data_IF_967721282811
#
_entry.id   IF_967721282811
#
_cell.length_a   1.000
_cell.length_b   1.000
_cell.length_c   1.000
_cell.angle_alpha   90.00
_cell.angle_beta   90.00
_cell.angle_gamma   90.00
#
_symmetry.space_group_name_H-M   'P 1'
#
loop_
_entity.id
_entity.type
_entity.pdbx_description
1 polymer ?
#
# COMPACT_ATOMS: atom_id res chain seq x y z
N UNK A 1 13.65 28.31 14.77
CA UNK A 1 12.61 28.65 14.24
C UNK A 1 12.69 30.04 13.89
N UNK A 2 11.79 30.25 12.85
CA UNK A 2 11.40 31.40 12.69
C UNK A 2 10.72 31.93 13.86
N UNK A 3 10.95 33.62 13.68
CA UNK A 3 10.10 33.89 14.43
C UNK A 3 8.52 33.77 14.46
N UNK A 4 7.11 33.97 14.89
CA UNK A 4 6.33 34.45 14.80
C UNK A 4 5.85 35.94 13.92
N UNK A 5 6.73 37.06 14.45
CA UNK A 5 6.95 38.21 14.01
C UNK A 5 7.61 37.97 12.50
N UNK A 6 8.47 37.20 12.26
CA UNK A 6 8.90 37.19 11.07
C UNK A 6 8.41 36.66 9.59
N UNK A 7 7.55 35.71 10.37
CA UNK A 7 6.05 35.28 9.17
C UNK A 7 5.59 36.13 9.06
N UNK A 8 4.78 36.80 10.29
CA UNK A 8 4.06 38.42 9.85
C UNK A 8 4.38 39.60 9.18
N UNK A 9 5.74 39.81 9.33
CA UNK A 9 6.47 40.48 8.36
C UNK A 9 6.67 40.18 6.82
N UNK A 10 6.92 38.71 6.51
CA UNK A 10 6.95 38.99 5.24
C UNK A 10 5.49 38.54 4.69
N UNK A 11 4.15 38.17 5.70
CA UNK A 11 3.38 37.77 4.98
C UNK A 11 2.46 39.49 4.49
N UNK A 12 2.99 40.60 5.68
CA UNK A 12 2.59 42.00 5.51
C UNK A 12 3.47 42.75 3.60
N UNK A 13 4.84 42.50 3.96
CA UNK A 13 5.20 42.76 2.95
C UNK A 13 4.58 42.22 1.20
N UNK A 14 4.46 40.89 1.29
CA UNK A 14 4.28 40.49 0.09
C UNK A 14 2.35 40.88 -0.06
N UNK A 15 1.41 41.38 1.38
CA UNK A 15 0.09 42.17 1.42
C UNK A 15 0.52 43.08 0.52
N UNK A 16 1.34 44.26 0.89
CA UNK A 16 1.74 45.34 0.50
C UNK A 16 1.97 45.12 -1.39
N UNK A 17 3.42 44.55 -1.58
CA UNK A 17 4.05 44.26 -2.92
C UNK A 17 3.66 43.76 -3.70
N UNK A 18 2.78 42.79 -3.39
CA UNK A 18 2.24 42.12 -4.53
C UNK A 18 3.34 41.02 -4.82
N UNK A 19 4.19 40.91 -4.68
CA UNK A 19 5.52 39.98 -5.12
C UNK A 19 5.59 38.74 -4.31
N UNK A 20 6.02 37.51 -5.54
CA UNK A 20 5.91 36.28 -5.05
C UNK A 20 6.95 35.64 -4.13
N UNK A 21 8.40 36.60 -4.84
CA UNK A 21 9.15 35.93 -3.89
C UNK A 21 9.12 36.13 -2.13
N UNK A 22 8.55 37.42 -1.58
CA UNK A 22 8.25 37.49 0.09
C UNK A 22 7.03 36.00 0.20
N UNK A 23 5.98 35.71 -0.54
CA UNK A 23 5.38 34.48 -0.83
C UNK A 23 6.42 33.06 -0.41
N UNK A 24 7.00 32.88 -1.47
CA UNK A 24 8.05 31.98 -1.07
C UNK A 24 8.57 32.16 -0.17
N UNK A 25 9.13 32.73 0.40
CA UNK A 25 10.15 33.39 1.96
C UNK A 25 9.33 33.19 2.90
N UNK A 26 8.12 33.11 2.94
CA UNK A 26 7.22 33.13 4.16
C UNK A 26 6.75 31.47 3.84
N UNK A 27 6.50 30.88 3.09
CA UNK A 27 6.74 29.19 2.75
C UNK A 27 7.51 28.39 3.20
N UNK A 28 8.88 28.99 2.83
CA UNK A 28 10.41 28.24 2.91
C UNK A 28 10.13 28.70 4.66
N UNK A 29 9.97 29.65 5.34
CA UNK A 29 10.05 29.88 6.98
C UNK A 29 9.43 29.19 7.57
N UNK A 30 8.09 29.15 7.39
CA UNK A 30 7.22 28.32 7.92
C UNK A 30 7.37 26.64 7.96
N UNK A 31 7.58 26.29 6.69
CA UNK A 31 8.27 24.80 6.60
C UNK A 31 9.09 24.21 6.90
N UNK A 32 10.60 25.07 7.15
CA UNK A 32 11.39 25.23 7.69
C UNK A 32 11.38 24.99 9.37
N UNK A 33 10.55 25.64 10.08
CA UNK A 33 9.89 25.64 11.40
C UNK A 33 9.17 24.92 12.21
N UNK A 34 8.62 24.20 10.80
CA UNK A 34 7.83 22.65 11.31
C UNK A 34 7.93 21.55 10.41
N UNK A 35 9.78 21.62 9.86
CA UNK A 35 10.20 20.10 9.25
C UNK A 35 9.76 18.85 10.12
N UNK A 36 10.19 18.88 11.43
CA UNK A 36 9.38 17.65 12.23
C UNK A 36 7.75 16.78 11.88
N UNK A 37 7.25 17.19 11.09
CA UNK A 37 5.86 17.37 10.79
C UNK A 37 6.21 16.72 9.37
N UNK A 38 7.09 17.05 8.74
CA UNK A 38 7.17 16.23 7.19
C UNK A 38 7.90 14.69 7.51
N UNK A 39 6.76 13.63 7.61
CA UNK A 39 7.39 12.66 7.85
C UNK A 39 6.82 11.61 6.38
N UNK A 40 7.52 12.27 5.35
CA UNK A 40 7.64 11.27 4.15
C UNK A 40 7.97 9.88 3.72
N UNK A 41 8.58 9.16 4.54
CA UNK A 41 9.38 7.72 4.71
C UNK A 41 8.22 7.15 5.01
N UNK A 42 6.99 6.32 3.99
CA UNK A 42 7.17 5.24 4.74
C UNK A 42 6.52 4.28 4.81
N UNK A 43 8.15 3.52 4.95
CA UNK A 43 8.81 2.43 5.45
C UNK A 43 8.80 2.96 7.03
N UNK A 44 9.33 4.11 7.57
CA UNK A 44 9.62 3.64 8.75
C UNK A 44 8.11 4.27 9.83
N UNK A 45 8.57 3.32 10.47
CA UNK A 45 7.42 3.48 11.74
C UNK A 45 6.83 5.16 12.08
N UNK A 46 5.43 5.60 12.13
CA UNK A 46 5.52 7.16 12.20
C UNK A 46 5.95 8.20 13.72
N UNK A 47 6.99 9.01 12.81
CA UNK A 47 6.87 9.89 13.79
C UNK A 47 6.19 10.07 14.90
N UNK A 48 6.11 9.99 16.09
CA UNK A 48 5.45 10.14 17.28
C UNK A 48 6.62 11.84 17.69
N UNK A 49 5.52 12.65 17.27
CA UNK A 49 5.85 14.82 17.66
C UNK A 49 4.31 15.04 18.79
N UNK A 50 5.29 14.98 19.76
CA UNK A 50 4.41 15.33 21.36
C UNK A 50 3.81 16.77 20.72
N UNK A 51 4.39 17.59 19.80
CA UNK A 51 3.59 19.13 19.06
C UNK A 51 2.82 18.77 18.46
N UNK A 52 1.80 20.29 18.44
CA UNK A 52 0.84 20.39 17.55
C UNK A 52 1.03 21.74 16.53
N UNK A 53 1.58 21.46 14.91
CA UNK A 53 1.20 22.46 13.87
C UNK A 53 0.01 23.47 14.32
N UNK A 54 0.37 24.56 13.74
CA UNK A 54 -1.04 25.70 13.89
C UNK A 54 -2.06 25.18 13.73
N UNK A 55 -3.24 25.51 13.99
CA UNK A 55 -4.31 25.69 13.64
C UNK A 55 -4.59 26.72 12.23
N UNK A 56 -5.99 26.51 11.54
CA UNK A 56 -5.80 27.43 10.60
C UNK A 56 -6.05 28.82 10.72
N UNK A 57 -7.03 28.69 12.05
CA UNK A 57 -7.37 30.54 12.57
C UNK A 57 -5.98 30.54 13.29
N UNK A 58 -4.97 30.34 13.31
CA UNK A 58 -3.04 31.32 13.37
C UNK A 58 -2.73 31.77 11.66
N UNK A 59 -3.49 31.20 10.88
CA UNK A 59 -2.70 31.69 9.66
C UNK A 59 -3.23 32.88 9.49
N UNK A 60 -2.34 33.55 8.36
CA UNK A 60 -2.80 34.85 7.72
C UNK A 60 -3.98 34.73 7.25
N UNK A 61 -4.99 36.06 7.37
CA UNK A 61 -6.21 35.95 6.37
C UNK A 61 -5.98 35.37 5.39
N UNK A 62 -6.75 35.14 4.32
CA UNK A 62 -7.27 34.39 2.77
C UNK A 62 -5.55 33.84 2.43
N UNK A 63 -5.05 33.43 3.37
CA UNK A 63 -3.31 32.22 2.65
C UNK A 63 -4.20 31.43 2.21
N UNK A 64 -5.15 30.04 2.50
CA UNK A 64 -5.54 29.40 2.12
C UNK A 64 -5.74 29.58 0.56
N UNK A 65 -6.76 30.68 -0.07
CA UNK A 65 -7.00 31.05 -0.85
C UNK A 65 -6.07 31.48 -1.71
N UNK A 66 -4.67 32.44 -0.91
CA UNK A 66 -3.24 32.23 -2.02
C UNK A 66 -3.28 31.50 -2.39
N UNK A 67 -2.65 30.65 -1.51
CA UNK A 67 -2.19 29.49 -2.30
C UNK A 67 -2.53 28.01 -3.08
N UNK A 68 -4.25 28.23 -3.37
CA UNK A 68 -5.10 27.29 -3.87
C UNK A 68 -5.01 28.33 -5.21
N UNK A 69 -4.91 29.84 -5.67
CA UNK A 69 -4.38 30.04 -6.68
C UNK A 69 -3.31 29.94 -7.24
N UNK A 70 -2.23 30.28 -6.43
CA UNK A 70 -0.78 29.60 -6.55
C UNK A 70 -0.77 28.16 -7.31
N UNK A 71 -1.12 27.16 -6.50
CA UNK A 71 -1.44 25.96 -7.46
C UNK A 71 -1.88 25.96 -8.32
N UNK A 72 -3.21 26.09 -8.52
CA UNK A 72 -3.65 26.35 -9.47
C UNK A 72 -2.90 26.52 -10.68
N UNK A 73 -2.23 27.57 -10.81
CA UNK A 73 -0.84 28.57 -11.75
C UNK A 73 -0.25 27.20 -12.10
N UNK A 74 0.26 26.83 -11.44
CA UNK A 74 1.36 25.97 -11.41
C UNK A 74 0.87 24.43 -12.32
N UNK A 75 -0.59 24.22 -12.10
CA UNK A 75 -1.12 23.23 -12.84
C UNK A 75 -1.39 23.52 -14.59
N UNK A 76 -1.81 24.73 -14.14
CA UNK A 76 -1.69 25.38 -15.06
C UNK A 76 -1.34 25.45 -16.46
N UNK A 77 0.15 25.76 -16.20
CA UNK A 77 1.87 25.62 -16.87
C UNK A 77 2.58 24.41 -16.89
N UNK A 78 1.75 23.25 -15.65
CA UNK A 78 2.50 21.83 -15.81
C UNK A 78 2.86 21.53 -17.75
N UNK A 79 1.97 21.53 -17.91
CA UNK A 79 1.91 20.92 -19.60
C UNK A 79 2.75 21.86 -20.46
N UNK A 80 3.18 22.71 -20.35
CA UNK A 80 4.35 23.67 -20.95
C UNK A 80 5.82 23.29 -20.38
N UNK A 81 5.81 22.46 -19.19
CA UNK A 81 6.47 22.81 -18.28
C UNK A 81 6.92 23.90 -17.32
N UNK A 82 7.13 23.07 -15.63
CA UNK A 82 7.73 24.08 -15.18
C UNK A 82 8.89 24.38 -15.12
N UNK A 83 9.06 25.60 -14.94
CA UNK A 83 10.73 25.95 -14.84
C UNK A 83 11.14 25.84 -12.85
N UNK A 84 12.67 25.76 -12.60
CA UNK A 84 13.10 25.01 -11.55
C UNK A 84 12.15 26.12 -10.13
N UNK A 85 12.16 27.48 -10.48
CA UNK A 85 11.82 27.91 -9.15
C UNK A 85 10.12 27.61 -9.03
N UNK A 86 9.66 27.27 -10.19
CA UNK A 86 8.07 26.87 -10.22
C UNK A 86 8.05 25.40 -9.24
N UNK A 87 8.83 24.54 -9.73
CA UNK A 87 8.56 23.63 -9.58
C UNK A 87 9.06 23.49 -7.89
N UNK A 88 10.24 24.26 -7.38
CA UNK A 88 10.42 24.75 -5.46
C UNK A 88 8.70 25.08 -5.20
N UNK A 89 8.21 26.15 -5.69
CA UNK A 89 7.21 26.61 -5.24
C UNK A 89 6.32 25.01 -4.45
N UNK A 90 5.91 24.20 -5.60
CA UNK A 90 4.85 23.47 -5.93
C UNK A 90 4.95 22.61 -4.39
N UNK A 91 6.50 22.27 -4.22
CA UNK A 91 7.01 21.83 -3.35
C UNK A 91 6.70 22.07 -1.74
N UNK A 92 6.99 23.43 -2.10
CA UNK A 92 6.65 24.12 -0.47
C UNK A 92 5.18 24.36 -0.55
N UNK A 93 4.38 24.29 -1.28
CA UNK A 93 2.78 24.10 -1.03
C UNK A 93 2.32 23.05 -0.65
N UNK A 94 3.14 22.01 -1.10
CA UNK A 94 2.02 20.36 -0.50
C UNK A 94 2.97 20.33 0.63
N UNK A 95 4.62 20.42 0.69
CA UNK A 95 4.96 20.67 2.23
C UNK A 95 4.18 21.35 3.40
N UNK A 96 3.77 22.46 3.33
CA UNK A 96 2.64 23.43 3.85
C UNK A 96 2.07 22.32 4.59
N UNK A 97 0.89 22.00 2.84
CA UNK A 97 -0.52 21.34 3.29
C UNK A 97 -0.11 20.29 4.26
N UNK A 98 1.14 19.59 4.01
CA UNK A 98 1.30 18.29 4.79
C UNK A 98 1.21 18.37 6.57
N UNK A 99 2.07 20.08 6.89
CA UNK A 99 2.22 20.57 7.81
C UNK A 99 1.18 20.52 8.58
N UNK A 100 0.49 21.71 7.90
CA UNK A 100 -1.26 21.81 8.47
C UNK A 100 -1.88 20.72 8.61
N UNK A 101 -1.80 19.46 7.95
CA UNK A 101 -2.82 17.99 8.29
C UNK A 101 -2.25 17.75 9.06
N UNK A 102 -0.91 17.47 9.91
CA UNK A 102 -0.47 17.17 11.07
C UNK A 102 -0.96 17.73 12.16
N UNK A 103 -1.99 18.90 11.98
CA UNK A 103 -2.70 19.50 12.97
C UNK A 103 -4.46 18.40 12.95
N UNK A 104 -5.08 17.34 13.37
CA UNK A 104 -6.19 17.09 13.04
C UNK A 104 -7.19 17.83 12.90
N UNK A 105 -8.00 18.82 13.71
CA UNK A 105 -8.53 19.53 13.39
C UNK A 105 -8.80 20.44 12.27
N UNK A 106 -7.90 20.79 11.54
CA UNK A 106 -8.08 21.01 10.11
C UNK A 106 -7.55 20.22 8.90
N UNK A 107 -8.11 18.41 9.40
CA UNK A 107 -7.96 17.75 8.06
C UNK A 107 -9.38 17.91 7.11
N UNK A 108 -10.29 18.08 8.07
CA UNK A 108 -11.71 18.04 7.48
C UNK A 108 -11.66 19.59 6.91
N UNK A 109 -11.20 20.97 7.32
CA UNK A 109 -11.48 22.20 5.98
C UNK A 109 -10.10 21.55 4.82
N UNK A 110 -9.05 21.43 4.81
CA UNK A 110 -8.27 21.13 3.95
C UNK A 110 -8.94 20.45 2.75
N UNK A 111 -9.44 19.23 3.37
CA UNK A 111 -10.07 18.03 2.69
C UNK A 111 -11.44 18.36 2.07
N UNK A 112 -12.10 19.80 2.22
CA UNK A 112 -12.87 20.36 1.53
C UNK A 112 -12.59 21.01 0.90
N UNK A 113 -11.42 21.62 0.32
CA UNK A 113 -11.02 22.58 -0.59
C UNK A 113 -10.46 21.74 -2.35
N UNK A 114 -10.62 22.53 -2.72
CA UNK A 114 -9.56 22.31 -4.41
C UNK A 114 -8.14 21.61 -4.43
N UNK A 115 -7.75 21.93 -3.12
CA UNK A 115 -6.59 21.79 -3.12
C UNK A 115 -5.61 20.23 -3.46
N UNK A 116 -6.66 19.39 -3.15
CA UNK A 116 -6.24 18.09 -3.63
C UNK A 116 -7.25 17.65 -4.69
N UNK A 117 -7.71 18.14 -5.34
CA UNK A 117 -7.72 17.69 -7.05
C UNK A 117 -6.19 18.36 -8.10
N UNK A 118 -5.71 19.40 -7.73
CA UNK A 118 -5.01 20.28 -7.91
C UNK A 118 -3.41 19.19 -7.94
N UNK A 119 -3.20 18.62 -6.64
CA UNK A 119 -2.25 18.04 -6.13
C UNK A 119 -2.10 16.85 -6.99
N UNK A 120 -3.33 16.29 -7.40
CA UNK A 120 -3.40 14.43 -8.08
C UNK A 120 -3.11 15.03 -8.94
N UNK A 121 -3.98 15.88 -10.11
CA UNK A 121 -3.63 16.26 -11.34
C UNK A 121 -2.30 16.58 -11.76
N UNK A 122 -1.40 17.38 -10.95
CA UNK A 122 0.12 17.69 -10.47
C UNK A 122 0.98 16.11 -10.70
N UNK A 123 0.58 15.22 -9.71
CA UNK A 123 1.20 14.06 -9.50
C UNK A 123 0.87 13.14 -10.67
N UNK A 124 -0.18 13.02 -11.43
CA UNK A 124 -0.53 12.13 -12.42
C UNK A 124 0.27 12.51 -13.41
N UNK A 125 0.66 13.83 -14.13
CA UNK A 125 1.15 14.59 -14.70
C UNK A 125 3.00 14.37 -14.83
N UNK A 126 3.29 14.30 -13.36
CA UNK A 126 4.70 13.99 -13.38
C UNK A 126 5.05 12.62 -13.24
N UNK A 127 4.01 12.28 -12.85
CA UNK A 127 4.07 10.67 -13.15
C UNK A 127 4.33 10.15 -14.69
N UNK A 128 3.50 10.98 -15.25
CA UNK A 128 3.82 10.34 -17.00
C UNK A 128 4.99 11.18 -17.73
N UNK A 129 5.24 11.87 -17.13
CA UNK A 129 6.84 12.28 -17.40
C UNK A 129 8.06 11.55 -16.88
N UNK A 130 8.04 10.92 -15.65
CA UNK A 130 8.73 10.19 -15.34
C UNK A 130 9.02 8.48 -16.27
N UNK A 131 7.79 8.56 -16.49
CA UNK A 131 7.44 6.96 -17.53
C UNK A 131 8.05 7.36 -18.69
N UNK A 132 8.23 8.47 -19.24
CA UNK A 132 8.48 9.11 -20.90
C UNK A 132 9.48 9.33 -20.94
N UNK A 133 10.34 10.12 -20.21
CA UNK A 133 12.12 10.49 -19.94
C UNK A 133 12.85 9.38 -19.93
N UNK A 134 12.70 8.19 -20.50
CA UNK A 134 13.45 7.03 -20.25
C UNK A 134 14.49 7.28 -21.53
N UNK A 135 14.96 8.22 -21.76
CA UNK A 135 16.57 8.16 -22.99
C UNK A 135 16.76 9.42 -22.16
N UNK A 136 18.22 9.30 -22.16
CA UNK A 136 19.56 10.16 -21.67
C UNK A 136 18.61 12.00 -21.50
N UNK A 137 17.98 12.43 -20.61
CA UNK A 137 17.84 13.54 -20.06
C UNK A 137 18.01 13.03 -18.34
N UNK A 138 18.85 14.32 -17.97
CA UNK A 138 19.47 15.10 -17.18
C UNK A 138 18.43 14.34 -15.30
N UNK A 139 19.51 13.59 -14.42
CA UNK A 139 19.20 12.85 -13.73
C UNK A 139 18.51 13.58 -12.18
N UNK A 140 18.93 15.42 -12.43
CA UNK A 140 18.82 16.03 -11.63
C UNK A 140 17.10 16.41 -11.32
N UNK A 141 16.76 16.48 -12.61
CA UNK A 141 15.49 16.72 -12.82
C UNK A 141 13.90 15.56 -12.31
N UNK A 142 14.70 14.30 -12.44
CA UNK A 142 14.11 13.16 -12.44
C UNK A 142 13.68 12.93 -10.49
N UNK A 143 14.98 13.77 -9.77
CA UNK A 143 15.19 13.65 -8.47
C UNK A 143 14.36 14.82 -8.02
N UNK A 144 13.72 15.93 -8.29
CA UNK A 144 13.11 16.79 -7.98
C UNK A 144 11.44 16.58 -8.14
N UNK A 145 10.72 15.68 -9.56
CA UNK A 145 9.72 15.26 -9.40
C UNK A 145 9.33 14.06 -8.56
N UNK A 146 10.38 13.06 -8.19
CA UNK A 146 9.85 12.18 -7.15
C UNK A 146 10.21 12.40 -5.71
N UNK A 147 10.73 13.41 -5.29
CA UNK A 147 10.27 14.33 -3.93
C UNK A 147 9.17 14.69 -3.89
N UNK A 148 8.80 15.84 -5.20
CA UNK A 148 7.39 16.27 -5.63
C UNK A 148 6.10 15.28 -5.04
N UNK A 149 6.45 14.02 -6.39
CA UNK A 149 5.39 12.40 -5.90
C UNK A 149 5.47 12.54 -4.26
N UNK A 150 6.50 12.03 -3.77
CA UNK A 150 6.33 11.50 -2.94
C UNK A 150 6.01 12.59 -1.48
N UNK A 151 5.48 13.73 -1.50
CA UNK A 151 5.26 14.67 -0.67
C UNK A 151 3.99 14.80 -1.12
N UNK A 152 3.30 14.75 -2.41
CA UNK A 152 2.18 14.32 -2.76
C UNK A 152 1.21 13.16 -2.13
N UNK A 153 2.12 11.95 -2.56
CA UNK A 153 1.30 11.29 -1.31
C UNK A 153 1.37 11.16 0.14
N UNK A 154 2.41 11.40 0.71
CA UNK A 154 2.39 12.14 1.97
C UNK A 154 1.04 12.90 2.65
N UNK A 155 0.88 13.94 1.80
CA UNK A 155 -0.08 14.81 1.73
C UNK A 155 -1.71 13.94 1.40
N UNK A 156 -1.57 13.13 0.73
CA UNK A 156 -3.16 11.73 0.44
C UNK A 156 -3.26 11.15 1.51
N UNK A 157 -2.13 10.71 2.16
CA UNK A 157 -2.00 10.35 3.33
C UNK A 157 -2.73 10.76 4.84
N UNK A 158 -1.83 12.19 4.92
CA UNK A 158 -2.77 13.26 5.79
C UNK A 158 -4.00 13.54 5.80
N UNK A 159 -4.74 13.14 4.66
CA UNK A 159 -5.87 13.78 4.22
C UNK A 159 -6.84 12.63 4.83
N UNK A 160 -6.27 11.00 4.53
CA UNK A 160 -7.10 10.09 4.21
C UNK A 160 -7.06 9.09 5.30
N UNK A 161 -6.17 9.22 5.99
CA UNK A 161 -5.37 8.42 7.13
C UNK A 161 -4.62 8.80 8.01
N UNK A 162 -5.60 10.42 9.04
CA UNK A 162 -5.25 10.98 9.58
C UNK A 162 -4.18 10.50 11.02
N UNK A 163 -4.65 9.61 11.07
CA UNK A 163 -3.77 8.99 12.19
C UNK A 163 -2.90 7.70 12.39
N UNK A 164 -2.27 7.61 10.61
CA UNK A 164 -1.54 6.39 9.63
C UNK A 164 -1.29 5.26 10.54
N UNK A 165 -2.87 4.74 10.77
CA UNK A 165 -3.76 3.12 10.74
C UNK A 165 -3.00 2.34 10.12
N UNK A 166 -2.41 2.40 8.66
CA UNK A 166 -1.52 1.88 7.68
C UNK A 166 -0.24 1.39 7.93
N UNK A 167 0.35 2.60 8.03
CA UNK A 167 1.58 2.79 8.37
C UNK A 167 1.88 1.86 10.12
N UNK A 168 0.89 1.96 11.08
CA UNK A 168 1.09 1.21 12.00
C UNK A 168 1.22 0.24 11.67
N UNK A 169 -0.28 -0.75 11.46
CA UNK A 169 -0.39 -1.99 10.28
C UNK A 169 0.61 -2.65 9.81
N UNK A 170 1.14 -1.80 9.15
CA UNK A 170 2.53 -2.26 8.17
C UNK A 170 4.02 -3.04 9.07
N UNK A 171 3.95 -1.58 9.95
CA UNK A 171 4.89 -2.01 11.53
C UNK A 171 4.53 -3.61 12.11
N UNK A 172 3.52 -3.83 11.79
CA UNK A 172 3.14 -5.27 12.73
C UNK A 172 2.22 -4.67 13.90
N UNK A 173 1.97 -3.16 14.12
CA UNK A 173 0.83 -3.11 15.27
C UNK A 173 -0.71 -3.74 14.95
N UNK A 174 -1.32 -4.25 15.74
CA UNK A 174 -2.64 -4.80 15.47
C UNK A 174 -3.33 -3.33 16.04
N UNK A 175 -4.15 -2.62 15.67
CA UNK A 175 -5.14 -1.67 16.01
C UNK A 175 -6.19 -2.46 16.06
N UNK A 176 -7.00 -2.02 17.53
CA UNK A 176 -8.40 -3.00 18.11
C UNK A 176 -9.15 -2.09 17.65
N UNK A 177 -10.54 -2.95 17.18
CA UNK A 177 -11.53 -1.74 16.52
C UNK A 177 -11.88 -0.80 17.84
N UNK A 178 -12.02 -0.95 19.23
CA UNK A 178 -11.93 0.26 20.25
C UNK A 178 -10.91 0.98 20.08
N UNK A 179 -10.25 1.11 19.33
CA UNK A 179 -9.41 1.94 19.17
C UNK A 179 -9.20 2.89 18.58
N UNK A 180 -9.84 2.50 17.24
CA UNK A 180 -10.63 3.09 16.29
C UNK A 180 -11.66 3.53 16.42
N UNK A 181 -12.40 3.28 17.46
CA UNK A 181 -13.56 4.04 17.54
C UNK A 181 -13.65 4.86 18.10
N UNK A 182 -12.14 5.13 18.91
CA UNK A 182 -11.86 6.41 20.05
C UNK A 182 -11.61 7.28 19.05
N UNK A 183 -10.60 7.55 17.84
CA UNK A 183 -10.35 8.12 16.70
C UNK A 183 -11.58 9.23 16.63
N UNK A 184 -11.31 10.54 17.21
CA UNK A 184 -11.99 11.85 17.31
C UNK A 184 -12.57 12.13 15.78
N UNK A 185 -11.23 12.45 14.97
CA UNK A 185 -11.07 12.93 13.88
C UNK A 185 -11.65 11.81 13.02
N UNK A 186 -12.20 12.73 11.31
CA UNK A 186 -12.03 11.94 10.51
C UNK A 186 -11.57 12.14 9.37
N UNK A 187 -11.10 11.27 8.37
CA UNK A 187 -10.57 11.70 7.40
C UNK A 187 -11.69 11.90 6.42
N UNK A 188 -10.72 12.85 5.58
CA UNK A 188 -11.16 13.59 4.78
C UNK A 188 -11.73 12.80 3.49
N UNK A 189 -12.86 13.47 3.18
CA UNK A 189 -13.09 12.42 1.28
C UNK A 189 -13.21 12.67 0.76
N UNK A 190 -12.62 10.97 0.36
CA UNK A 190 -11.96 10.53 -0.84
C UNK A 190 -12.33 11.43 -2.42
N UNK A 191 -11.62 12.20 -2.64
CA UNK A 191 -11.53 12.59 -4.35
C UNK A 191 -12.15 11.53 -5.48
N UNK A 192 -13.25 11.93 -6.44
CA UNK A 192 -13.46 10.91 -7.69
C UNK A 192 -12.11 10.63 -8.25
N UNK A 193 -11.29 12.01 -8.10
CA UNK A 193 -10.16 11.59 -9.54
C UNK A 193 -8.95 10.36 -8.70
N UNK A 194 -9.34 9.61 -7.61
CA UNK A 194 -8.02 9.02 -7.23
C UNK A 194 -8.23 7.81 -8.02
N UNK A 195 -9.35 6.47 -7.83
CA UNK A 195 -9.22 5.61 -8.71
C UNK A 195 -8.71 5.85 -10.36
N UNK A 196 -8.87 6.59 -10.87
CA UNK A 196 -8.73 7.02 -12.91
C UNK A 196 -6.87 6.97 -12.29
N UNK A 197 -6.75 7.73 -11.13
CA UNK A 197 -5.61 8.46 -11.20
C UNK A 197 -4.52 7.45 -10.73
N UNK A 198 -4.90 6.36 -9.62
CA UNK A 198 -4.13 5.13 -9.37
C UNK A 198 -4.20 3.83 -10.30
N UNK A 199 -5.20 3.90 -11.00
CA UNK A 199 -5.00 2.65 -12.15
C UNK A 199 -3.79 3.43 -13.20
N UNK A 200 -4.24 4.88 -13.88
CA UNK A 200 -2.53 5.44 -14.60
C UNK A 200 -1.62 5.30 -14.11
N UNK A 201 -1.61 5.61 -12.90
CA UNK A 201 -0.68 5.23 -12.42
C UNK A 201 0.38 3.69 -12.69
N UNK A 202 -0.69 2.84 -12.63
CA UNK A 202 0.14 1.78 -12.93
C UNK A 202 0.05 0.94 -14.59
N UNK A 203 -0.80 1.44 -15.51
CA UNK A 203 -0.89 1.35 -16.76
C UNK A 203 0.81 1.73 -17.38
N UNK A 204 1.19 0.37 -17.91
CA UNK A 204 2.67 0.88 -18.67
C UNK A 204 3.74 1.26 -17.68
N UNK A 205 3.69 0.66 -16.87
CA UNK A 205 4.73 1.17 -15.74
C UNK A 205 5.45 0.72 -15.44
N UNK A 206 6.44 0.34 -16.14
CA UNK A 206 7.67 -0.56 -16.38
C UNK A 206 8.75 -0.06 -16.29
N UNK A 207 8.95 2.01 -16.39
CA UNK A 207 9.83 2.71 -16.48
C UNK A 207 9.67 3.05 -15.25
N UNK A 208 8.42 3.24 -14.12
CA UNK A 208 8.33 3.94 -12.85
C UNK A 208 9.15 3.26 -11.81
N UNK A 209 9.86 4.07 -11.20
CA UNK A 209 10.73 2.98 -10.15
C UNK A 209 9.68 2.98 -8.84
N UNK A 210 10.17 1.77 -8.81
CA UNK A 210 9.50 0.84 -7.84
C UNK A 210 9.08 1.42 -6.38
N UNK A 211 10.39 1.94 -5.72
CA UNK A 211 9.85 3.03 -4.63
C UNK A 211 8.72 3.71 -4.66
N UNK A 212 8.40 4.30 -5.93
CA UNK A 212 7.48 5.16 -6.18
C UNK A 212 6.18 4.44 -6.10
N UNK A 213 5.76 3.09 -6.91
CA UNK A 213 5.04 2.11 -6.49
C UNK A 213 4.46 1.81 -5.66
N UNK A 214 5.62 1.17 -4.73
CA UNK A 214 5.91 1.24 -3.10
C UNK A 214 4.87 2.34 -2.51
N UNK A 215 5.20 3.71 -2.88
CA UNK A 215 4.74 5.09 -2.60
C UNK A 215 2.91 4.56 -2.53
N UNK A 216 2.67 4.41 -3.87
CA UNK A 216 1.48 4.09 -4.09
C UNK A 216 0.30 3.33 -3.72
N UNK A 217 1.36 2.17 -3.42
CA UNK A 217 0.41 1.04 -2.44
C UNK A 217 0.27 1.38 -1.22
N UNK A 218 1.48 2.29 -0.51
CA UNK A 218 1.25 2.93 0.61
C UNK A 218 -0.05 3.44 0.62
N UNK A 219 -0.10 5.02 -0.12
CA UNK A 219 -1.52 5.80 0.04
C UNK A 219 -2.73 4.79 -0.56
N UNK A 220 -2.57 3.81 -1.55
CA UNK A 220 -4.12 2.86 -1.18
C UNK A 220 -4.37 2.56 0.28
N UNK A 221 -3.34 1.29 0.74
CA UNK A 221 -3.51 0.76 2.36
C UNK A 221 -3.98 1.87 2.87
N UNK A 222 -3.50 3.72 3.05
CA UNK A 222 -3.94 4.05 3.90
C UNK A 222 -5.13 4.59 3.93
N UNK A 223 -6.19 4.56 2.50
CA UNK A 223 -7.21 5.30 2.13
C UNK A 223 -8.08 4.12 2.78
N UNK A 224 -7.69 2.86 2.58
CA UNK A 224 -8.50 1.67 3.08
C UNK A 224 -8.50 1.60 4.07
N UNK A 225 -7.06 1.83 5.11
CA UNK A 225 -7.40 1.98 6.80
C UNK A 225 -7.68 3.19 7.51
N UNK A 226 -8.16 4.12 6.57
CA UNK A 226 -7.86 5.53 7.88
C UNK A 226 -9.32 5.61 7.60
N UNK A 227 -10.73 5.10 7.03
CA UNK A 227 -12.01 4.85 6.77
C UNK A 227 -12.36 4.35 6.09
N UNK A 228 -13.99 3.45 6.57
CA UNK A 228 -14.61 2.45 5.71
C UNK A 228 -15.13 3.07 4.65
N UNK A 229 -16.07 4.70 5.00
CA UNK A 229 -16.49 5.14 3.91
C UNK A 229 -15.65 5.46 2.44
N UNK A 230 -14.10 5.87 2.35
CA UNK A 230 -13.28 5.98 1.53
C UNK A 230 -12.88 4.74 0.82
N UNK A 231 -12.60 3.88 1.87
CA UNK A 231 -12.22 2.23 1.43
C UNK A 231 -13.54 1.82 0.74
N UNK A 232 -14.56 1.86 0.65
CA UNK A 232 -15.69 1.16 -0.36
C UNK A 232 -15.35 2.12 -1.48
N UNK A 233 -14.88 3.62 -1.39
CA UNK A 233 -15.12 4.04 -2.69
C UNK A 233 -14.12 3.74 -3.44
N UNK A 234 -12.51 3.50 -2.71
CA UNK A 234 -11.29 3.13 -3.26
C UNK A 234 -11.42 1.58 -4.21
N UNK A 235 -12.01 0.82 -3.41
CA UNK A 235 -12.36 -1.05 -3.63
C UNK A 235 -13.19 -0.72 -4.54
N UNK A 236 -12.53 -0.85 -5.89
CA UNK A 236 -13.02 -0.99 -7.47
C UNK A 236 -12.39 -1.79 -8.16
N UNK A 237 -13.31 -2.39 -9.05
CA UNK A 237 -12.73 -3.09 -10.56
C UNK A 237 -11.61 -3.36 -10.35
N UNK A 238 -11.20 -1.42 -10.75
CA UNK A 238 -10.32 -1.43 -11.40
C UNK A 238 -9.16 -1.40 -10.49
N UNK A 239 -9.17 -0.89 -9.09
CA UNK A 239 -7.89 -1.03 -8.25
C UNK A 239 -7.70 -1.99 -8.29
N UNK A 240 -8.81 -3.12 -7.71
CA UNK A 240 -8.51 -4.59 -7.28
C UNK A 240 -7.51 -5.04 -8.94
N UNK A 241 -7.77 -5.27 -10.01
CA UNK A 241 -7.10 -5.34 -11.17
C UNK A 241 -5.88 -5.05 -11.20
N UNK A 242 -6.06 -3.77 -10.91
CA UNK A 242 -4.16 -3.18 -10.31
C UNK A 242 -3.16 -4.00 -9.39
N UNK A 243 -4.22 -3.92 -8.12
CA UNK A 243 -3.28 -5.25 -7.15
C UNK A 243 -3.34 -6.11 -7.72
N UNK A 244 -3.81 -7.04 -8.19
CA UNK A 244 -3.91 -8.28 -8.93
C UNK A 244 -2.82 -8.28 -10.14
N UNK A 245 -2.79 -7.44 -11.20
CA UNK A 245 -1.93 -7.36 -11.69
C UNK A 245 -0.18 -6.70 -10.78
N UNK A 246 -0.13 -6.08 -10.40
CA UNK A 246 0.74 -5.83 -9.68
C UNK A 246 1.79 -6.95 -8.49
N UNK A 247 0.86 -7.87 -8.05
CA UNK A 247 1.04 -9.37 -7.52
C UNK A 247 1.68 -10.28 -8.97
N UNK A 248 1.47 -10.63 -9.78
CA UNK A 248 1.09 -11.05 -10.84
C UNK A 248 2.50 -10.55 -11.71
N UNK A 249 3.16 -9.64 -11.59
CA UNK A 249 3.94 -8.56 -12.33
C UNK A 249 5.58 -9.01 -11.59
N UNK A 250 5.85 -10.10 -11.88
CA UNK A 250 7.23 -10.47 -10.61
C UNK A 250 8.21 -10.22 -11.97
N UNK A 251 8.64 -9.81 -12.93
CA UNK A 251 9.52 -9.73 -13.75
C UNK A 251 10.61 -8.28 -13.95
N UNK A 252 10.54 -7.31 -13.05
CA UNK A 252 11.47 -6.04 -13.05
C UNK A 252 12.67 -6.29 -11.91
N UNK A 253 13.47 -7.49 -12.36
CA UNK A 253 14.28 -7.68 -10.86
C UNK A 253 15.85 -7.46 -11.20
N UNK A 254 16.25 -6.63 -10.41
CA UNK A 254 17.74 -6.24 -10.07
C UNK A 254 18.07 -7.92 -9.19
N UNK A 255 19.51 -7.92 -9.33
CA UNK A 255 20.24 -8.66 -8.38
C UNK A 255 20.40 -8.92 -6.94
N UNK A 256 19.01 -8.83 -6.62
CA UNK A 256 18.68 -9.49 -5.29
C UNK A 256 19.00 -10.74 -4.64
N UNK A 257 18.30 -10.97 -3.72
CA UNK A 257 18.67 -12.42 -3.25
C UNK A 257 17.10 -13.02 -3.70
N UNK A 258 17.41 -14.40 -4.25
CA UNK A 258 16.53 -15.74 -4.83
C UNK A 258 15.12 -15.63 -3.56
N UNK A 259 15.72 -15.22 -2.36
CA UNK A 259 14.49 -15.53 -1.24
C UNK A 259 13.55 -14.39 -1.01
N UNK A 260 14.25 -13.27 -1.16
CA UNK A 260 13.64 -12.20 -0.64
C UNK A 260 12.75 -11.49 -1.71
N UNK A 261 11.29 -11.71 -1.20
CA UNK A 261 9.78 -11.35 -2.33
C UNK A 261 9.82 -9.77 -2.55
N UNK A 262 9.55 -9.08 -3.51
CA UNK A 262 9.41 -7.61 -3.54
C UNK A 262 8.80 -6.94 -2.88
N UNK A 263 9.14 -6.11 -1.74
CA UNK A 263 8.37 -5.40 -1.82
C UNK A 263 7.33 -4.41 -1.68
N UNK A 264 7.23 -4.42 -3.04
CA UNK A 264 5.82 -4.14 -3.61
C UNK A 264 4.55 -5.20 -3.85
N UNK A 265 5.11 -6.38 -3.45
CA UNK A 265 4.26 -7.77 -3.53
C UNK A 265 3.66 -7.82 -2.35
N UNK A 266 4.37 -7.46 -1.21
CA UNK A 266 4.25 -7.85 0.32
C UNK A 266 3.37 -6.71 0.31
N UNK A 267 3.51 -5.52 0.00
CA UNK A 267 2.60 -4.48 0.33
C UNK A 267 1.10 -4.27 -0.15
N UNK A 268 1.42 -5.06 -1.28
CA UNK A 268 -0.07 -5.54 -1.97
C UNK A 268 -0.78 -6.43 -1.23
N UNK A 269 -0.31 -7.55 -0.77
CA UNK A 269 -0.78 -8.86 -0.17
C UNK A 269 -1.58 -7.57 1.31
N UNK A 270 -0.89 -6.98 2.09
CA UNK A 270 -1.15 -6.44 3.02
C UNK A 270 -2.47 -5.12 2.66
N UNK A 271 -2.41 -4.59 1.43
CA UNK A 271 -3.32 -4.03 1.02
C UNK A 271 -4.79 -5.17 0.97
N UNK A 272 -4.39 -6.17 0.05
CA UNK A 272 -5.42 -6.99 -0.17
C UNK A 272 -6.52 -7.98 1.28
N UNK A 273 -4.81 -7.50 2.04
CA UNK A 273 -5.62 -8.12 3.62
C UNK A 273 -6.47 -7.14 4.12
N UNK A 274 -6.69 -6.40 3.74
CA UNK A 274 -6.99 -4.98 4.46
C UNK A 274 -8.59 -4.85 4.29
N UNK A 275 -8.35 -4.60 2.35
CA UNK A 275 -9.68 -5.00 1.69
C UNK A 275 -10.89 -6.34 2.43
N UNK A 276 -10.21 -7.09 2.30
CA UNK A 276 -11.28 -8.43 2.62
C UNK A 276 -11.81 -7.94 4.06
N UNK A 277 -10.76 -7.48 4.90
CA UNK A 277 -11.49 -7.09 6.03
C UNK A 277 -12.59 -5.75 6.16
N UNK A 278 -12.06 -4.74 5.42
CA UNK A 278 -13.28 -3.77 4.99
C UNK A 278 -14.29 -4.07 4.66
N UNK A 279 -14.79 -5.33 3.55
CA UNK A 279 -15.47 -5.76 2.60
C UNK A 279 -16.10 -6.21 3.72
N UNK A 280 -15.96 -7.28 4.51
CA UNK A 280 -16.47 -8.29 5.46
C UNK A 280 -17.08 -7.47 6.67
N UNK A 281 -16.70 -6.44 7.06
CA UNK A 281 -17.45 -5.11 7.62
C UNK A 281 -18.62 -4.17 7.34
N UNK A 282 -18.37 -4.04 5.94
CA UNK A 282 -19.70 -3.33 4.81
C UNK A 282 -20.68 -4.60 4.92
N UNK A 283 -21.32 -3.67 4.27
CA UNK A 283 -22.95 -4.06 4.24
C UNK A 283 -22.99 -4.40 2.68
N UNK A 284 -23.41 -5.56 1.95
CA UNK A 284 -23.32 -5.92 0.25
C UNK A 284 -24.04 -4.75 -0.56
N UNK A 285 -24.99 -3.85 0.04
CA UNK A 285 -25.56 -2.71 -1.12
C UNK A 285 -25.01 -1.67 -1.00
N UNK A 286 -23.40 -1.21 -0.25
CA UNK A 286 -22.15 -0.64 -0.33
C UNK A 286 -21.50 -0.81 -1.39
N UNK A 287 -20.64 -2.06 -1.61
CA UNK A 287 -20.35 -2.95 -2.16
C UNK A 287 -19.38 -2.13 -3.84
N UNK A 288 -18.47 -2.00 -4.20
CA UNK A 288 -18.52 -2.37 -5.82
C UNK A 288 -17.92 -3.59 -5.85
N UNK A 289 -17.08 -4.61 -4.92
CA UNK A 289 -16.64 -5.80 -5.19
C UNK A 289 -16.98 -6.69 -4.29
N UNK A 290 -17.64 -7.79 -4.49
CA UNK A 290 -17.47 -9.16 -3.57
C UNK A 290 -16.05 -9.54 -2.90
N UNK A 291 -15.98 -9.72 -2.46
CA UNK A 291 -15.12 -10.75 -1.42
C UNK A 291 -14.93 -12.15 -2.02
N UNK A 292 -16.03 -12.48 -3.02
CA UNK A 292 -15.74 -13.77 -3.37
C UNK A 292 -14.70 -13.78 -5.13
N UNK A 293 -15.53 -12.82 -5.55
CA UNK A 293 -14.59 -12.46 -6.65
C UNK A 293 -12.93 -12.33 -6.67
N UNK A 294 -12.70 -11.60 -5.48
CA UNK A 294 -11.09 -10.87 -5.33
C UNK A 294 -10.72 -12.38 -4.96
N UNK A 295 -11.05 -13.17 -4.24
CA UNK A 295 -10.48 -14.32 -3.91
C UNK A 295 -10.53 -15.38 -5.23
N UNK A 296 -11.67 -15.67 -5.75
CA UNK A 296 -11.60 -16.02 -6.83
C UNK A 296 -9.76 -15.84 -8.34
N UNK A 297 -9.85 -14.49 -8.22
CA UNK A 297 -8.77 -14.34 -8.85
C UNK A 297 -7.41 -14.15 -7.93
N UNK A 298 -7.52 -14.07 -6.30
CA UNK A 298 -6.63 -14.42 -5.72
C UNK A 298 -5.54 -16.14 -6.27
N UNK A 299 -7.18 -17.30 -6.23
CA UNK A 299 -6.71 -18.25 -6.20
C UNK A 299 -6.50 -18.61 -7.89
N UNK A 300 -6.78 -17.65 -8.81
CA UNK A 300 -6.07 -18.13 -9.79
C UNK A 300 -4.95 -18.05 -10.22
N UNK A 301 -4.28 -16.59 -9.47
CA UNK A 301 -2.97 -16.10 -9.43
C UNK A 301 -2.14 -17.12 -8.81
N UNK A 302 -2.56 -17.87 -7.73
CA UNK A 302 -2.06 -18.40 -6.72
C UNK A 302 -1.79 -20.00 -7.17
N UNK A 303 -2.40 -20.28 -8.24
CA UNK A 303 -2.17 -21.22 -9.42
C UNK A 303 -2.43 -21.07 -10.54
N UNK A 304 -0.94 -20.21 -10.77
CA UNK A 304 -0.83 -19.51 -12.08
C UNK A 304 0.09 -21.01 -12.92
N UNK A 305 -0.48 -21.70 -13.81
CA UNK A 305 0.63 -22.84 -14.35
C UNK A 305 1.71 -22.21 -15.08
N UNK A 306 2.88 -21.92 -14.33
CA UNK A 306 3.58 -21.30 -15.64
C UNK A 306 4.45 -22.23 -16.35
N UNK A 307 4.45 -23.51 -16.75
CA UNK A 307 4.79 -24.28 -17.64
C UNK A 307 4.45 -23.77 -18.60
N UNK A 308 3.16 -23.02 -19.32
CA UNK A 308 3.29 -22.68 -20.63
C UNK A 308 4.00 -20.95 -20.54
N UNK A 309 4.83 -21.07 -19.78
CA UNK A 309 5.85 -19.68 -19.97
C UNK A 309 6.84 -19.76 -21.09
N UNK A 310 7.70 -19.32 -21.60
CA UNK A 310 8.80 -19.51 -23.17
C UNK A 310 9.55 -20.38 -22.51
N UNK A 311 10.65 -21.32 -22.60
CA UNK A 311 11.25 -21.56 -21.50
C UNK A 311 12.93 -20.83 -21.68
N UNK A 312 12.88 -19.74 -22.25
CA UNK A 312 13.54 -18.42 -21.90
C UNK A 312 13.29 -17.90 -20.75
N UNK A 313 12.98 -17.41 -19.50
CA UNK A 313 12.01 -17.63 -19.01
C UNK A 313 12.44 -18.08 -17.81
N UNK A 314 12.67 -19.11 -18.23
CA UNK A 314 13.08 -20.43 -16.82
C UNK A 314 14.69 -20.60 -15.78
N UNK A 315 14.59 -19.73 -15.16
CA UNK A 315 16.15 -19.10 -14.58
C UNK A 315 15.27 -19.91 -13.61
N UNK A 316 16.02 -20.77 -12.58
CA UNK A 316 16.01 -21.52 -11.24
C UNK A 316 15.62 -20.63 -10.39
N UNK A 317 16.29 -18.53 -10.46
CA UNK A 317 15.85 -18.36 -9.68
C UNK A 317 15.01 -17.29 -9.92
N UNK A 318 14.44 -17.58 -11.27
CA UNK A 318 12.61 -17.05 -11.51
C UNK A 318 11.92 -18.18 -10.43
N UNK A 319 11.78 -19.20 -10.53
CA UNK A 319 11.61 -20.53 -10.26
C UNK A 319 11.24 -20.02 -8.43
N UNK A 320 12.67 -19.97 -7.48
CA UNK A 320 12.58 -19.91 -6.19
C UNK A 320 11.69 -18.48 -5.58
N UNK A 321 11.64 -17.10 -6.40
CA UNK A 321 11.03 -16.11 -6.10
C UNK A 321 9.80 -16.40 -6.22
N UNK A 322 9.06 -17.11 -7.39
CA UNK A 322 7.96 -17.40 -7.88
C UNK A 322 7.44 -18.56 -6.22
N UNK A 323 8.04 -19.15 -5.62
CA UNK A 323 7.25 -19.92 -4.91
C UNK A 323 7.58 -19.35 -3.63
N UNK A 324 8.35 -18.36 -3.58
CA UNK A 324 8.43 -17.22 -2.59
C UNK A 324 7.72 -16.09 -2.27
N UNK A 325 6.72 -15.88 -3.74
CA UNK A 325 5.37 -14.96 -3.28
C UNK A 325 4.34 -16.10 -3.45
N UNK A 326 4.56 -17.56 -3.35
CA UNK A 326 3.23 -18.15 -3.68
C UNK A 326 3.15 -18.18 -2.04
N UNK A 327 4.36 -18.79 -1.11
CA UNK A 327 4.43 -18.65 0.36
C UNK A 327 3.94 -17.62 0.87
N UNK A 328 4.58 -16.30 0.94
CA UNK A 328 3.68 -14.85 1.25
C UNK A 328 2.32 -14.80 0.94
N UNK A 329 1.58 -15.55 -0.21
CA UNK A 329 0.23 -15.59 -0.23
C UNK A 329 -0.53 -16.37 0.40
N UNK A 330 -0.05 -17.42 0.69
CA UNK A 330 -0.32 -18.16 1.92
C UNK A 330 -0.62 -17.58 2.87
N UNK A 331 0.63 -16.96 3.16
CA UNK A 331 0.63 -16.15 4.51
C UNK A 331 -0.06 -15.18 4.77
N UNK A 332 -1.04 -14.57 3.42
CA UNK A 332 -1.92 -13.41 3.50
C UNK A 332 -3.16 -13.91 3.82
N UNK A 333 -3.34 -15.46 3.46
CA UNK A 333 -4.59 -15.86 3.43
C UNK A 333 -5.01 -15.75 4.95
N UNK A 334 -3.84 -17.19 5.75
CA UNK A 334 -3.62 -16.51 7.61
C UNK A 334 -4.26 -15.38 8.22
N UNK A 335 -3.37 -13.76 7.16
CA UNK A 335 -3.71 -13.00 8.51
C UNK A 335 -5.33 -12.53 7.36
N UNK A 336 -5.69 -12.54 6.20
CA UNK A 336 -7.44 -12.29 5.87
C UNK A 336 -8.09 -13.40 7.25
N UNK A 337 -7.64 -13.70 7.78
CA UNK A 337 -8.73 -15.25 8.93
C UNK A 337 -8.21 -14.46 10.10
N UNK A 338 -7.53 -13.45 10.20
CA UNK A 338 -7.16 -12.67 11.88
C UNK A 338 -8.44 -11.73 11.67
N UNK A 339 -9.70 -11.96 11.63
CA UNK A 339 -10.65 -11.17 11.26
C UNK A 339 -11.68 -11.29 12.65
N UNK A 340 -12.90 -10.28 12.89
CA UNK A 340 -13.94 -10.72 13.99
C UNK A 340 -14.63 -11.82 13.27
N UNK A 341 -15.65 -11.95 12.07
CA UNK A 341 -16.45 -12.30 11.60
C UNK A 341 -15.76 -13.79 10.91
N UNK A 342 -14.45 -14.38 11.89
CA UNK A 342 -13.60 -15.54 10.90
C UNK A 342 -14.79 -16.81 10.17
N UNK A 343 -15.39 -16.90 11.14
CA UNK A 343 -16.91 -17.81 10.35
C UNK A 343 -17.45 -17.71 9.06
N UNK A 344 -17.84 -16.42 9.00
CA UNK A 344 -18.14 -15.65 7.75
C UNK A 344 -17.09 -15.70 6.66
N UNK A 345 -15.77 -15.53 6.59
CA UNK A 345 -14.79 -15.84 5.70
C UNK A 345 -14.85 -17.03 5.59
N UNK A 346 -14.33 -17.96 6.27
CA UNK A 346 -14.45 -18.97 6.36
C UNK A 346 -15.72 -19.86 5.36
N UNK A 347 -16.63 -19.66 5.40
CA UNK A 347 -17.56 -19.65 4.69
C UNK A 347 -17.37 -19.17 2.82
N UNK A 348 -17.21 -18.36 3.16
CA UNK A 348 -16.50 -17.45 1.73
C UNK A 348 -15.83 -18.18 1.05
N UNK A 349 -14.26 -18.67 1.70
CA UNK A 349 -13.23 -19.67 1.32
C UNK A 349 -13.61 -20.63 0.65
N UNK A 350 -14.44 -21.27 1.45
CA UNK A 350 -15.35 -22.50 1.12
C UNK A 350 -16.41 -22.49 -0.65
N UNK A 351 -17.06 -21.92 -0.04
CA UNK A 351 -17.71 -21.40 -1.88
C UNK A 351 -16.87 -20.78 -2.56
N UNK A 352 -15.77 -20.40 -2.23
CA UNK A 352 -14.61 -20.23 -3.24
C UNK A 352 -13.13 -21.24 -3.83
N UNK A 353 -14.09 -22.41 -3.69
CA UNK A 353 -13.57 -23.75 -3.78
C UNK A 353 -12.21 -23.50 -3.16
N UNK A 354 -11.62 -22.99 -2.16
CA UNK A 354 -10.51 -23.01 -1.29
C UNK A 354 -9.42 -24.73 -1.29
N UNK A 355 -10.07 -25.43 -0.86
CA UNK A 355 -9.49 -26.58 -0.50
C UNK A 355 -8.73 -27.34 -2.00
N UNK A 356 -10.05 -26.90 -3.39
CA UNK A 356 -9.52 -27.60 -4.21
C UNK A 356 -8.18 -27.05 -5.17
N UNK A 357 -8.38 -25.54 -4.89
CA UNK A 357 -7.51 -24.81 -5.09
C UNK A 357 -5.77 -24.76 -4.34
N UNK A 358 -6.18 -25.17 -2.93
CA UNK A 358 -4.78 -25.74 -2.17
C UNK A 358 -4.16 -27.42 -2.57
N UNK A 359 -5.31 -28.22 -2.70
CA UNK A 359 -4.88 -29.09 -3.45
C UNK A 359 -4.42 -29.41 -4.75
N UNK A 360 -4.65 -28.55 -5.40
CA UNK A 360 -3.96 -28.50 -7.02
C UNK A 360 -2.49 -27.41 -6.65
N UNK A 361 -2.13 -26.69 -5.90
CA UNK A 361 -1.20 -25.75 -5.23
C UNK A 361 -0.34 -27.04 -4.92
N UNK A 362 -0.50 -28.09 -3.88
CA UNK A 362 0.37 -29.01 -3.48
C UNK A 362 0.52 -29.99 -4.43
N UNK A 363 -0.32 -30.64 -5.13
CA UNK A 363 -0.53 -31.43 -6.34
C UNK A 363 1.32 -31.25 -7.05
N UNK A 364 1.02 -29.84 -7.77
CA UNK A 364 2.32 -29.24 -8.47
C UNK A 364 3.15 -28.65 -7.81
N UNK A 365 3.50 -28.20 -6.37
CA UNK A 365 4.68 -28.56 -5.56
C UNK A 365 5.10 -30.33 -5.52
N UNK A 366 4.30 -30.89 -5.53
CA UNK A 366 4.58 -32.39 -5.56
C UNK A 366 5.38 -32.68 -6.32
N UNK A 367 4.95 -32.51 -8.23
CA UNK A 367 5.70 -32.13 -9.20
C UNK A 367 6.73 -32.05 -9.61
N UNK A 368 6.70 -30.39 -8.74
CA UNK A 368 8.04 -29.91 -8.62
C UNK A 368 9.03 -30.30 -8.16
N UNK A 369 8.41 -30.91 -6.82
CA UNK A 369 9.91 -31.59 -5.99
C UNK A 369 10.33 -33.23 -6.28
N UNK A 370 9.39 -33.87 -7.37
CA UNK A 370 10.12 -34.72 -7.90
C UNK A 370 10.19 -34.88 -9.16
N UNK A 371 10.24 -33.56 -9.88
CA UNK A 371 11.19 -33.35 -11.18
C UNK A 371 12.78 -32.77 -10.65
N UNK A 372 12.84 -32.42 -9.33
CA UNK A 372 14.03 -31.97 -9.41
C UNK A 372 14.67 -33.07 -8.39
N UNK A 373 13.79 -33.52 -7.76
CA UNK A 373 14.27 -35.03 -6.92
C UNK A 373 14.79 -36.05 -7.94
N UNK A 374 14.92 -35.93 -9.19
CA UNK A 374 15.65 -36.79 -9.94
C UNK A 374 17.12 -37.36 -9.72
N UNK A 375 17.77 -36.30 -8.73
CA UNK A 375 18.92 -36.81 -8.51
C UNK A 375 18.92 -36.89 -7.12
N UNK A 376 17.82 -36.83 -6.44
CA UNK A 376 17.89 -37.10 -4.47
C UNK A 376 17.23 -38.21 -4.00
N UNK A 377 17.57 -39.22 -3.03
CA UNK A 377 17.77 -40.51 -2.32
C UNK A 377 16.41 -40.90 -2.05
N UNK A 378 16.33 -42.11 -1.79
CA UNK A 378 15.42 -42.86 -1.89
C UNK A 378 13.90 -42.57 -0.53
N UNK A 379 14.85 -42.21 0.36
CA UNK A 379 14.07 -42.23 1.57
C UNK A 379 13.29 -40.57 1.86
N UNK A 380 13.57 -39.90 1.07
CA UNK A 380 12.58 -38.48 1.13
C UNK A 380 11.09 -38.88 0.36
N UNK A 381 11.11 -39.49 -1.09
CA UNK A 381 9.96 -39.72 -1.55
C UNK A 381 9.36 -40.29 -0.12
N UNK A 382 9.34 -41.33 0.30
CA UNK A 382 8.52 -42.04 1.05
C UNK A 382 7.99 -41.26 2.12
N UNK A 383 8.68 -40.46 2.87
CA UNK A 383 8.38 -39.31 3.71
C UNK A 383 7.41 -38.72 3.24
N UNK A 384 7.20 -37.70 2.07
CA UNK A 384 6.64 -36.94 1.48
C UNK A 384 5.33 -37.40 1.25
N UNK A 385 5.49 -39.16 0.40
CA UNK A 385 3.96 -39.55 -0.27
C UNK A 385 3.40 -40.06 1.25
N UNK A 386 3.97 -40.45 2.56
CA UNK A 386 2.70 -40.34 3.64
C UNK A 386 2.51 -39.52 4.01
N UNK A 387 2.67 -38.12 4.16
CA UNK A 387 1.87 -36.84 4.60
C UNK A 387 0.87 -37.09 3.75
N UNK A 388 0.72 -36.93 2.47
CA UNK A 388 0.02 -37.08 1.50
C UNK A 388 -1.25 -38.31 1.74
N UNK A 389 -1.31 -39.76 2.48
CA UNK A 389 -2.14 -40.34 2.31
C UNK A 389 -2.94 -40.17 3.98
N UNK A 390 -2.04 -38.77 4.54
CA UNK A 390 -3.00 -38.67 5.78
C UNK A 390 -3.87 -37.56 6.01
N UNK A 391 -3.44 -37.11 4.62
CA UNK A 391 -4.09 -35.54 4.66
C UNK A 391 -5.48 -36.12 3.47
N UNK A 392 -5.81 -37.24 2.57
CA UNK A 392 -6.99 -37.85 2.51
C UNK A 392 -8.24 -38.17 3.06
N UNK A 393 -7.79 -38.05 4.66
CA UNK A 393 -8.97 -38.68 5.22
C UNK A 393 -9.33 -37.88 6.79
N UNK A 394 -8.98 -36.72 7.04
CA UNK A 394 -9.09 -35.33 8.03
C UNK A 394 -10.56 -34.72 7.03
N UNK A 395 -11.51 -34.57 7.77
CA UNK A 395 -12.79 -34.08 7.45
C UNK A 395 -12.73 -32.30 8.23
N UNK A 396 -12.67 -31.47 7.94
CA UNK A 396 -12.61 -30.21 7.80
C UNK A 396 -13.18 -29.22 8.63
N UNK A 397 -12.36 -28.64 9.78
CA UNK A 397 -12.84 -28.34 10.57
C UNK A 397 -12.44 -26.67 10.67
N UNK A 398 -12.83 -25.74 10.97
CA UNK A 398 -11.73 -24.61 10.91
C UNK A 398 -10.17 -24.24 12.03
N UNK A 399 -10.31 -25.80 12.53
CA UNK A 399 -8.90 -25.55 13.06
C UNK A 399 -8.19 -26.90 12.38
N UNK A 400 -8.26 -27.72 11.26
CA UNK A 400 -8.15 -28.22 10.53
C UNK A 400 -7.99 -27.38 9.36
N UNK A 401 -8.25 -25.93 8.52
CA UNK A 401 -8.09 -25.46 7.37
C UNK A 401 -6.45 -24.54 8.01
N UNK A 402 -6.53 -24.53 9.13
CA UNK A 402 -5.03 -23.70 9.52
C UNK A 402 -4.16 -24.83 9.19
N UNK A 403 -4.09 -26.05 10.12
CA UNK A 403 -3.27 -27.17 9.83
C UNK A 403 -3.04 -27.32 8.26
N UNK A 404 -4.08 -27.59 7.53
CA UNK A 404 -4.18 -27.90 5.92
C UNK A 404 -2.96 -27.04 5.38
N UNK A 405 -3.58 -25.42 5.85
CA UNK A 405 -2.42 -24.14 5.11
C UNK A 405 -0.86 -24.43 5.62
N UNK A 406 -0.65 -24.84 6.76
CA UNK A 406 0.51 -25.37 6.99
C UNK A 406 1.13 -26.19 6.61
N UNK A 407 0.58 -27.20 6.23
CA UNK A 407 0.62 -28.79 5.53
C UNK A 407 1.30 -28.18 3.91
N UNK A 408 0.72 -27.26 3.40
CA UNK A 408 0.95 -26.71 2.14
C UNK A 408 2.60 -26.01 2.10
N UNK A 409 1.77 -24.77 3.00
CA UNK A 409 3.35 -24.39 3.29
C UNK A 409 4.91 -24.66 3.44
N UNK A 410 4.44 -26.16 3.80
CA UNK A 410 5.87 -26.90 4.44
C UNK A 410 6.73 -27.50 3.16
N UNK A 411 6.34 -27.85 2.53
CA UNK A 411 7.10 -28.57 0.74
C UNK A 411 7.86 -27.37 -0.12
N UNK A 412 7.11 -26.31 0.27
CA UNK A 412 7.25 -25.08 -0.36
C UNK A 412 8.48 -24.24 0.05
N UNK A 413 8.71 -24.52 1.30
CA UNK A 413 9.79 -23.47 2.00
C UNK A 413 10.72 -24.59 2.43
N UNK A 414 11.17 -25.74 1.63
CA UNK A 414 12.26 -26.13 1.76
C UNK A 414 12.77 -26.95 2.95
N UNK A 415 11.75 -26.86 4.22
CA UNK A 415 12.22 -27.44 5.38
C UNK A 415 11.19 -27.83 6.21
N UNK A 416 11.76 -28.52 7.39
CA UNK A 416 10.68 -28.93 8.39
C UNK A 416 10.52 -28.00 9.62
N UNK A 417 11.52 -27.43 9.57
CA UNK A 417 12.00 -26.17 10.94
C UNK A 417 10.79 -25.82 10.93
N UNK A 418 10.21 -24.98 10.03
CA UNK A 418 9.03 -23.97 10.27
C UNK A 418 8.03 -24.85 10.89
N UNK A 419 7.63 -26.18 10.91
CA UNK A 419 6.39 -26.71 11.46
C UNK A 419 6.18 -26.83 13.00
N UNK A 420 7.17 -26.04 13.70
CA UNK A 420 6.84 -26.31 15.20
C UNK A 420 6.52 -24.35 15.66
N UNK A 421 6.92 -24.00 14.86
CA UNK A 421 6.82 -22.45 16.11
C UNK A 421 5.16 -22.00 15.37
N UNK A 422 4.53 -22.46 14.76
CA UNK A 422 3.56 -22.36 14.32
C UNK A 422 1.95 -22.79 14.50
N UNK A 423 2.97 -24.15 15.11
CA UNK A 423 1.53 -24.62 15.91
C UNK A 423 1.22 -24.95 17.74
N UNK A 424 2.17 -24.08 17.91
CA UNK A 424 2.32 -23.84 19.73
C UNK A 424 1.87 -22.68 20.28
N UNK A 425 2.20 -21.09 19.54
CA UNK A 425 2.10 -20.30 20.30
C UNK A 425 0.54 -19.21 19.96
N UNK A 426 -0.87 -19.99 19.34
CA UNK A 426 -1.96 -19.69 18.86
C UNK A 426 -3.08 -20.69 19.38
N UNK A 427 -2.81 -21.47 20.12
CA UNK A 427 -3.88 -22.09 20.69
C UNK A 427 -4.32 -21.91 22.19
N UNK A 428 -5.73 -21.41 22.19
CA UNK A 428 -5.56 -21.15 23.67
C UNK A 428 -5.43 -22.95 24.37
N UNK A 429 -4.52 -22.71 25.41
CA UNK A 429 -4.97 -23.84 26.19
C UNK A 429 -6.54 -24.17 26.36
N UNK A 430 -6.81 -25.15 25.97
CA UNK A 430 -8.19 -25.62 26.77
C UNK A 430 -8.10 -26.13 28.47
N UNK A 431 -7.85 -24.87 28.97
CA UNK A 431 -8.01 -26.11 30.82
C UNK A 431 -8.78 -27.06 31.02
N UNK A 432 -8.38 -28.06 30.85
CA UNK A 432 -9.15 -29.56 31.87
C UNK A 432 -9.18 -29.16 32.89
N UNK A 433 -10.31 -28.83 33.74
CA UNK A 433 -10.06 -29.49 34.93
C UNK A 433 -11.34 -28.85 35.79
#
# INVERSE_FOLDING_TARGET
>A
MASRERLYELWMLYCNKKDPDYLKLWLDSFVSSYEQFLDVDFEKLPTRVDDIPPGISLLPDNILQVLRLQLLHCVQKLSEGLEEPQQALTLLLVKFFIILCRNLDNVEEIGTCSYINHVITMTTLYIQQLKTKTKEKEVADQTSIEEFVRHAMAFCESLYDPYRNWRQRIAGRILTTVEKSRQKYKPALLTVEFVPFFYQCFQESEHLKESLKCCLLHLFGAIVAGGQRNALQAISPATMEVLMRVLADCDTWDNRDPDDVSRKAELTLKCLTEVVHILLTSSSDQRQVETSTILENYFKLLNSDHEALPNSRRSRQWESRFIALQVQMLNAITAMLDCADRPVLQAIFLNSNCFEHLIRLLQNCKLFLNANNKVADKNEKDHANKLLAEMNQEQVSPAGFILFLAEVKAPMAGGYECFLDFTLNRLPEKKKT
#
